data_IF_552788611651
#
_entry.id   IF_552788611651
#
_cell.length_a   1.000
_cell.length_b   1.000
_cell.length_c   1.000
_cell.angle_alpha   90.00
_cell.angle_beta   90.00
_cell.angle_gamma   90.00
#
_symmetry.space_group_name_H-M   'P 1'
#
loop_
_entity.id
_entity.type
_entity.pdbx_description
1 polymer ?
#
# COMPACT_ATOMS: atom_id res chain seq x y z
N UNK A 1 73.33 -21.17 -17.91
CA UNK A 1 74.80 -21.05 -18.96
C UNK A 1 74.84 -22.01 -19.77
N UNK A 2 74.68 -22.12 -21.08
CA UNK A 2 75.03 -22.75 -22.37
C UNK A 2 74.26 -23.34 -23.07
N UNK A 3 73.03 -22.98 -24.00
CA UNK A 3 73.90 -22.76 -25.25
C UNK A 3 73.48 -24.51 -26.30
N UNK A 4 73.15 -24.90 -27.38
CA UNK A 4 73.02 -24.56 -28.29
C UNK A 4 72.37 -25.58 -29.34
N UNK A 5 71.53 -25.42 -29.97
CA UNK A 5 71.40 -25.96 -31.40
C UNK A 5 71.24 -27.88 -31.26
N UNK A 6 70.36 -27.90 -32.58
CA UNK A 6 70.05 -27.60 -33.87
C UNK A 6 69.90 -28.96 -34.45
N UNK A 7 69.47 -28.84 -36.04
CA UNK A 7 68.79 -30.07 -37.16
C UNK A 7 67.24 -30.27 -36.93
N UNK A 8 66.92 -30.67 -37.90
CA UNK A 8 67.02 -30.30 -39.63
C UNK A 8 65.44 -30.70 -39.74
N UNK A 9 65.01 -30.38 -41.01
CA UNK A 9 64.08 -30.53 -42.07
C UNK A 9 63.28 -31.74 -42.30
N UNK A 10 61.99 -31.97 -42.45
CA UNK A 10 61.62 -31.82 -44.22
C UNK A 10 60.32 -31.38 -44.37
N UNK A 11 60.10 -30.59 -45.09
CA UNK A 11 58.70 -30.15 -45.83
C UNK A 11 58.08 -31.38 -46.79
N UNK A 12 56.95 -31.83 -47.24
CA UNK A 12 56.11 -32.17 -48.52
C UNK A 12 54.84 -31.24 -48.43
N UNK A 13 55.05 -30.92 -49.36
CA UNK A 13 54.27 -29.71 -49.99
C UNK A 13 53.41 -30.13 -51.46
N UNK A 14 52.39 -30.76 -51.12
CA UNK A 14 51.28 -31.25 -52.55
C UNK A 14 50.22 -29.98 -52.53
N UNK A 15 50.20 -28.97 -53.30
CA UNK A 15 49.37 -28.19 -53.55
C UNK A 15 48.35 -28.78 -54.59
N UNK A 16 47.07 -28.29 -54.66
CA UNK A 16 45.88 -28.01 -55.80
C UNK A 16 44.91 -28.02 -55.10
N UNK A 17 43.84 -27.28 -54.96
CA UNK A 17 43.22 -26.16 -55.88
C UNK A 17 41.62 -26.92 -55.85
N UNK A 18 40.76 -26.13 -55.18
CA UNK A 18 39.25 -25.89 -55.49
C UNK A 18 38.20 -26.98 -56.25
N UNK A 19 36.95 -26.97 -55.29
CA UNK A 19 35.78 -26.48 -55.06
C UNK A 19 34.59 -26.65 -54.53
N UNK A 20 33.80 -26.19 -53.76
CA UNK A 20 32.34 -26.57 -53.62
C UNK A 20 31.92 -27.66 -52.92
N UNK A 21 31.19 -27.65 -51.72
CA UNK A 21 30.15 -27.71 -51.12
C UNK A 21 29.78 -27.27 -49.88
N UNK A 22 29.21 -26.27 -49.50
CA UNK A 22 29.14 -25.33 -48.41
C UNK A 22 27.68 -26.21 -47.60
N UNK A 23 28.16 -26.82 -46.89
CA UNK A 23 27.27 -27.83 -45.70
C UNK A 23 26.97 -26.42 -44.51
N UNK A 24 26.44 -25.79 -44.36
CA UNK A 24 25.80 -24.25 -43.51
C UNK A 24 25.24 -25.07 -42.10
N UNK A 25 25.85 -25.96 -41.21
CA UNK A 25 26.01 -26.27 -40.10
C UNK A 25 26.06 -25.22 -39.19
N UNK A 26 24.87 -23.94 -39.65
CA UNK A 26 25.15 -22.68 -38.59
C UNK A 26 23.24 -21.89 -38.68
N UNK A 27 22.38 -22.65 -39.21
CA UNK A 27 21.31 -21.95 -38.84
C UNK A 27 20.35 -23.01 -37.62
N UNK A 28 20.24 -23.68 -37.80
CA UNK A 28 19.33 -24.47 -36.95
C UNK A 28 19.25 -23.82 -35.37
N UNK A 29 20.43 -23.67 -34.57
CA UNK A 29 20.34 -23.20 -33.49
C UNK A 29 20.35 -21.85 -33.28
N UNK A 30 20.62 -20.61 -33.95
CA UNK A 30 19.94 -19.41 -33.93
C UNK A 30 18.87 -19.05 -34.37
N UNK A 31 18.09 -19.96 -34.41
CA UNK A 31 16.34 -19.58 -34.89
C UNK A 31 15.88 -20.19 -33.48
N UNK A 32 16.19 -21.52 -32.91
CA UNK A 32 15.48 -21.84 -31.44
C UNK A 32 15.98 -20.73 -30.31
N UNK A 33 16.72 -19.36 -30.06
CA UNK A 33 16.92 -18.36 -29.03
C UNK A 33 16.06 -17.15 -29.60
N UNK A 34 15.07 -17.16 -30.13
CA UNK A 34 14.38 -15.90 -30.70
C UNK A 34 12.87 -16.19 -29.72
N UNK A 35 12.40 -15.52 -28.61
CA UNK A 35 11.55 -15.92 -28.02
C UNK A 35 10.96 -16.31 -26.16
N UNK A 36 11.84 -15.09 -25.55
CA UNK A 36 11.36 -14.94 -24.29
C UNK A 36 11.38 -13.55 -24.64
N UNK A 37 10.16 -12.76 -24.52
CA UNK A 37 9.90 -11.52 -24.90
C UNK A 37 10.57 -10.67 -24.01
N UNK A 38 12.02 -9.51 -24.41
CA UNK A 38 12.40 -8.55 -23.50
C UNK A 38 11.55 -7.51 -23.17
N UNK A 39 11.77 -6.91 -21.71
CA UNK A 39 10.49 -5.56 -21.30
C UNK A 39 11.00 -4.48 -22.27
N UNK A 40 10.24 -4.14 -22.88
CA UNK A 40 10.14 -2.97 -23.31
C UNK A 40 9.97 -1.49 -22.39
N UNK A 41 10.88 -0.60 -22.33
CA UNK A 41 11.25 0.17 -21.67
C UNK A 41 10.21 1.71 -22.52
N UNK A 42 9.18 2.32 -21.55
CA UNK A 42 8.46 3.25 -22.44
C UNK A 42 9.00 4.68 -21.70
N UNK A 43 9.19 5.89 -22.21
CA UNK A 43 8.68 6.75 -21.79
C UNK A 43 7.69 7.66 -21.03
N UNK A 44 7.48 8.23 -20.03
CA UNK A 44 6.78 7.85 -19.11
C UNK A 44 6.51 9.89 -18.73
N UNK A 45 7.89 10.56 -18.99
CA UNK A 45 8.12 12.05 -18.55
C UNK A 45 7.41 13.03 -19.10
N UNK A 46 6.13 12.59 -19.70
CA UNK A 46 5.01 13.83 -20.13
C UNK A 46 3.37 12.87 -19.46
N UNK A 47 3.96 12.04 -18.63
CA UNK A 47 2.56 11.56 -17.70
C UNK A 47 2.42 12.87 -16.83
N UNK A 48 0.86 12.72 -16.26
CA UNK A 48 0.97 13.96 -15.29
C UNK A 48 1.78 13.10 -14.34
N UNK A 49 2.09 14.24 -13.46
CA UNK A 49 2.61 14.28 -12.13
C UNK A 49 1.73 13.57 -10.62
N UNK A 50 0.60 13.55 -10.76
CA UNK A 50 -0.59 13.37 -10.22
C UNK A 50 -1.37 11.80 -10.34
N UNK A 51 -0.40 11.35 -11.17
CA UNK A 51 -0.39 9.66 -11.92
C UNK A 51 0.11 8.60 -10.86
N UNK A 52 -0.57 7.38 -10.99
CA UNK A 52 0.39 6.15 -9.88
C UNK A 52 -0.50 5.30 -10.62
N UNK A 53 0.87 4.11 -10.48
CA UNK A 53 0.14 3.08 -11.28
C UNK A 53 0.00 1.66 -10.29
N UNK A 54 -1.20 1.00 -9.78
CA UNK A 54 -1.31 0.30 -8.84
C UNK A 54 -1.59 -0.95 -8.86
N UNK A 55 -1.39 -2.17 -9.03
CA UNK A 55 -1.05 -3.59 -8.97
C UNK A 55 -1.48 -3.83 -7.72
N UNK A 56 -2.70 -4.32 -7.69
CA UNK A 56 -3.62 -5.50 -6.45
C UNK A 56 -4.20 -6.46 -6.12
N UNK A 57 -4.24 -7.58 -7.43
CA UNK A 57 -4.74 -8.67 -7.45
C UNK A 57 -5.46 -8.36 -9.16
N UNK A 58 -6.84 -8.73 -9.09
CA UNK A 58 -7.80 -8.70 -10.28
C UNK A 58 -7.95 -7.16 -9.65
N UNK A 59 -7.28 -6.39 -11.08
CA UNK A 59 -7.71 -5.01 -11.45
C UNK A 59 -8.95 -4.41 -11.51
N UNK A 60 -10.41 -5.19 -11.47
CA UNK A 60 -11.94 -4.77 -11.58
C UNK A 60 -12.13 -4.40 -10.14
N UNK A 61 -11.65 -4.76 -9.11
CA UNK A 61 -11.83 -4.34 -7.56
C UNK A 61 -10.71 -3.19 -7.55
N UNK A 62 -9.79 -3.43 -7.73
CA UNK A 62 -8.80 -2.00 -7.73
C UNK A 62 -9.50 -0.62 -8.75
N UNK A 63 -10.09 -0.93 -9.41
CA UNK A 63 -10.55 0.10 -10.63
C UNK A 63 -11.53 0.55 -10.02
N UNK A 64 -12.21 -0.03 -9.38
CA UNK A 64 -13.79 0.28 -8.83
C UNK A 64 -13.37 1.52 -6.88
N UNK A 65 -12.62 0.38 -6.81
CA UNK A 65 -12.06 1.48 -5.50
C UNK A 65 -11.65 2.51 -5.92
N UNK A 66 -10.44 2.93 -6.48
CA UNK A 66 -10.04 4.19 -7.02
C UNK A 66 -10.93 4.77 -7.48
N UNK A 67 -11.96 4.29 -8.29
CA UNK A 67 -13.06 5.50 -8.95
C UNK A 67 -14.62 5.47 -7.62
N UNK A 68 -14.42 4.67 -7.10
CA UNK A 68 -15.12 4.99 -5.55
C UNK A 68 -14.52 6.58 -4.81
N UNK A 69 -13.27 6.76 -4.85
CA UNK A 69 -12.79 7.57 -4.15
C UNK A 69 -13.03 9.39 -4.68
N UNK A 70 -13.56 10.31 -3.78
CA UNK A 70 -13.80 11.40 -4.22
C UNK A 70 -12.16 12.30 -4.31
N UNK A 71 -12.14 12.65 -5.57
CA UNK A 71 -10.71 13.51 -5.88
C UNK A 71 -10.11 12.53 -7.01
N UNK A 72 -10.58 10.94 -7.40
CA UNK A 72 -10.12 10.61 -8.24
C UNK A 72 -10.79 10.92 -9.84
N UNK A 73 -9.85 11.65 -11.08
CA UNK A 73 -10.11 11.76 -12.19
C UNK A 73 -10.54 10.76 -13.19
N UNK A 74 -9.45 9.83 -13.14
CA UNK A 74 -9.45 9.01 -14.13
C UNK A 74 -8.79 7.48 -13.51
N UNK A 75 -9.53 6.19 -13.92
CA UNK A 75 -8.86 5.03 -13.23
C UNK A 75 -9.00 3.95 -14.15
N UNK A 76 -8.04 3.14 -14.77
CA UNK A 76 -8.26 2.56 -16.00
C UNK A 76 -7.24 0.97 -15.94
N UNK A 77 -7.77 -0.02 -16.00
CA UNK A 77 -7.28 -1.24 -16.01
C UNK A 77 -6.12 -1.17 -17.18
N UNK A 78 -4.84 -2.05 -16.52
CA UNK A 78 -4.16 -2.57 -17.81
C UNK A 78 -3.26 -3.84 -16.87
N UNK A 79 -1.85 -3.56 -17.83
CA UNK A 79 -0.76 -4.26 -17.72
C UNK A 79 0.45 -3.83 -17.70
N UNK A 80 1.09 -3.60 -16.39
CA UNK A 80 2.28 -3.31 -16.18
C UNK A 80 3.60 -4.07 -16.10
N UNK A 81 4.45 -3.58 -16.42
CA UNK A 81 6.17 -4.10 -16.30
C UNK A 81 5.91 -5.55 -16.53
N UNK A 82 5.54 -5.51 -17.77
CA UNK A 82 6.04 -7.45 -18.23
C UNK A 82 6.45 -7.20 -19.89
N UNK A 83 6.52 -8.10 -20.73
CA UNK A 83 7.42 -8.34 -21.86
C UNK A 83 7.28 -7.34 -22.57
N UNK A 84 6.54 -7.00 -24.04
CA UNK A 84 6.26 -6.10 -24.37
C UNK A 84 4.51 -5.81 -25.37
N UNK A 85 4.23 -4.76 -26.00
CA UNK A 85 2.50 -4.56 -26.01
C UNK A 85 1.81 -5.78 -26.98
N UNK A 86 2.64 -6.70 -27.84
CA UNK A 86 2.44 -7.73 -28.43
C UNK A 86 1.56 -8.79 -27.37
N UNK A 87 2.24 -8.79 -26.41
CA UNK A 87 2.00 -9.92 -25.09
C UNK A 87 0.82 -9.56 -23.96
N UNK A 88 0.65 -8.07 -24.48
CA UNK A 88 -0.14 -7.21 -23.74
C UNK A 88 -1.83 -7.76 -23.61
N UNK A 89 -2.48 -9.29 -24.13
CA UNK A 89 -3.08 -9.32 -23.84
C UNK A 89 -3.59 -10.18 -22.76
N UNK A 90 -5.29 -10.24 -22.66
CA UNK A 90 -5.86 -10.59 -21.19
C UNK A 90 -5.03 -12.20 -20.95
N UNK A 91 -5.23 -12.96 -22.02
CA UNK A 91 -5.10 -14.88 -22.47
C UNK A 91 -4.02 -14.47 -22.34
N UNK A 92 -2.93 -14.39 -22.81
CA UNK A 92 -1.36 -14.41 -22.62
C UNK A 92 -0.99 -13.71 -21.33
N UNK A 93 -1.68 -12.81 -20.58
CA UNK A 93 -1.11 -12.30 -19.32
C UNK A 93 -1.15 -13.11 -18.34
N UNK A 94 -2.65 -13.85 -18.11
CA UNK A 94 -3.09 -14.98 -17.70
C UNK A 94 -2.61 -15.96 -17.63
N UNK A 95 -1.79 -16.73 -18.61
CA UNK A 95 -0.99 -17.60 -18.86
C UNK A 95 0.18 -17.51 -17.73
N UNK A 96 0.52 -15.99 -17.14
CA UNK A 96 1.88 -16.04 -16.29
C UNK A 96 3.19 -15.90 -17.04
N UNK A 97 3.26 -16.15 -18.32
CA UNK A 97 4.98 -16.03 -19.14
C UNK A 97 5.20 -15.00 -19.34
N UNK A 98 4.00 -13.81 -19.60
CA UNK A 98 4.44 -12.81 -20.25
C UNK A 98 5.18 -11.52 -18.91
N UNK A 99 5.30 -12.26 -17.27
CA UNK A 99 5.76 -10.91 -16.24
C UNK A 99 4.64 -9.62 -15.87
N UNK A 100 3.60 -9.66 -16.73
CA UNK A 100 2.80 -8.47 -16.40
C UNK A 100 2.04 -8.70 -15.07
N UNK A 101 1.85 -7.44 -14.36
CA UNK A 101 0.76 -7.13 -13.43
C UNK A 101 -0.22 -6.94 -13.79
N UNK A 102 -1.42 -7.38 -13.35
CA UNK A 102 -2.91 -6.49 -13.73
C UNK A 102 -2.71 -5.34 -12.52
N UNK A 103 -3.08 -4.47 -13.54
CA UNK A 103 -2.43 -2.75 -12.93
C UNK A 103 -3.34 -1.86 -12.70
N UNK A 104 -3.99 -0.68 -12.47
CA UNK A 104 -4.86 -0.32 -12.40
C UNK A 104 -3.54 1.49 -12.38
N UNK A 105 -4.17 2.50 -13.51
CA UNK A 105 -3.79 3.65 -13.76
C UNK A 105 -4.35 4.42 -13.20
N UNK A 106 -4.14 5.29 -12.17
CA UNK A 106 -5.36 5.84 -11.13
C UNK A 106 -4.81 7.91 -11.50
N UNK A 107 -5.50 8.41 -12.20
CA UNK A 107 -5.07 10.14 -11.65
C UNK A 107 -6.14 11.22 -11.16
N UNK A 108 -5.80 11.77 -10.10
CA UNK A 108 -5.91 12.37 -8.99
C UNK A 108 -5.89 14.09 -9.28
N UNK A 109 -6.79 14.18 -8.43
CA UNK A 109 -7.02 16.07 -8.52
C UNK A 109 -6.43 15.95 -6.99
N UNK A 110 -4.84 16.62 -6.68
CA UNK A 110 -4.17 17.12 -5.86
C UNK A 110 -4.69 17.87 -4.92
N UNK A 111 -5.58 18.82 -5.18
CA UNK A 111 -6.41 19.45 -4.50
C UNK A 111 -7.76 18.97 -3.69
N UNK A 112 -8.11 18.08 -3.98
CA UNK A 112 -9.02 17.03 -3.37
C UNK A 112 -8.90 15.60 -2.84
N UNK A 113 -8.17 14.82 -3.11
CA UNK A 113 -7.30 13.38 -2.36
C UNK A 113 -5.66 13.61 -2.44
N UNK A 114 -5.05 13.26 -1.46
CA UNK A 114 -3.86 13.05 -1.65
C UNK A 114 -3.30 11.46 -2.18
N UNK A 115 -1.64 11.63 -2.87
CA UNK A 115 -1.31 10.41 -3.10
C UNK A 115 -1.50 9.07 -1.45
N UNK A 116 -0.97 10.18 -0.31
CA UNK A 116 -1.38 9.83 1.06
C UNK A 116 -2.25 8.75 1.08
N UNK A 117 -4.20 9.64 0.41
CA UNK A 117 -4.92 8.64 0.75
C UNK A 117 -5.28 7.45 -0.22
N UNK A 118 -4.76 7.52 -1.33
CA UNK A 118 -4.71 6.47 -2.53
C UNK A 118 -4.28 5.44 -2.23
N UNK A 119 -2.74 5.41 -1.50
CA UNK A 119 -1.60 4.44 -1.14
C UNK A 119 -2.45 3.57 -0.18
N UNK A 120 -2.88 4.86 1.42
CA UNK A 120 -3.53 3.64 2.17
C UNK A 120 -4.59 2.88 2.20
N UNK A 121 -5.71 3.65 1.11
CA UNK A 121 -6.79 2.39 0.84
C UNK A 121 -6.19 1.15 -0.17
N UNK A 122 -5.11 1.91 -0.72
CA UNK A 122 -4.89 0.81 -1.95
C UNK A 122 -4.34 -0.63 -0.42
N UNK A 123 -3.66 -0.23 0.47
CA UNK A 123 -2.46 -1.18 1.50
C UNK A 123 -4.17 -1.63 2.49
N UNK A 124 -4.97 -0.83 2.67
CA UNK A 124 -6.21 -1.35 3.23
C UNK A 124 -6.87 -2.54 2.39
N UNK A 125 -7.36 -3.14 0.97
CA UNK A 125 -7.51 -3.89 0.58
C UNK A 125 -6.96 -4.87 0.57
N UNK A 126 -5.05 -4.61 -0.15
CA UNK A 126 -4.72 -5.87 -0.30
C UNK A 126 -4.06 -6.39 0.90
N UNK A 127 -3.80 -8.16 0.57
CA UNK A 127 -2.86 -8.67 1.70
C UNK A 127 -1.38 -8.24 0.99
N UNK A 128 -0.59 -7.66 1.80
CA UNK A 128 0.95 -7.46 1.13
C UNK A 128 1.82 -8.46 2.13
N UNK A 129 1.15 -9.66 2.83
CA UNK A 129 2.09 -10.17 3.47
C UNK A 129 2.12 -11.93 1.85
N UNK A 130 1.64 -11.53 0.61
CA UNK A 130 1.69 -12.83 0.04
C UNK A 130 2.23 -12.39 -1.23
N UNK A 131 2.14 -13.51 -1.91
CA UNK A 131 3.22 -13.42 -3.02
C UNK A 131 2.41 -14.24 -4.32
N UNK A 132 2.19 -13.06 -5.45
CA UNK A 132 1.96 -13.64 -6.63
C UNK A 132 0.48 -13.97 -6.14
N UNK A 133 -0.65 -13.26 -5.41
CA UNK A 133 -1.69 -14.01 -5.28
C UNK A 133 -2.38 -12.76 -4.56
N UNK A 134 -3.49 -12.61 -4.43
CA UNK A 134 -5.10 -11.68 -3.76
C UNK A 134 -6.13 -12.56 -3.77
N UNK A 135 -6.73 -12.89 -2.45
CA UNK A 135 -7.84 -13.15 -2.36
C UNK A 135 -7.43 -15.00 -3.23
N UNK A 136 -8.88 -15.50 -3.97
CA UNK A 136 -8.70 -16.63 -4.88
C UNK A 136 -7.99 -16.53 -6.24
N UNK A 137 -7.25 -15.32 -6.52
CA UNK A 137 -6.64 -14.86 -7.28
C UNK A 137 -4.75 -15.07 -7.12
N UNK A 138 -4.79 -16.21 -8.06
CA UNK A 138 -3.32 -16.62 -8.23
C UNK A 138 -2.82 -16.75 -8.95
N UNK A 139 -1.30 -16.15 -9.15
CA UNK A 139 -0.47 -15.65 -10.53
C UNK A 139 0.52 -14.89 -10.32
N UNK A 140 1.86 -14.72 -11.25
CA UNK A 140 2.79 -13.17 -11.10
C UNK A 140 1.81 -12.16 -11.72
N UNK A 141 0.90 -12.38 -12.25
CA UNK A 141 -0.30 -11.12 -12.75
C UNK A 141 -1.12 -10.78 -11.82
N UNK A 142 -1.04 -11.43 -10.76
CA UNK A 142 -1.80 -10.95 -9.50
C UNK A 142 -1.06 -9.99 -8.48
N UNK A 143 0.52 -10.15 -8.78
CA UNK A 143 1.55 -9.91 -7.82
C UNK A 143 1.14 -8.31 -7.21
N UNK A 144 1.14 -8.16 -6.27
CA UNK A 144 0.92 -6.53 -5.58
C UNK A 144 2.39 -5.66 -6.11
N UNK A 145 2.11 -4.56 -6.64
CA UNK A 145 3.14 -3.69 -6.95
C UNK A 145 2.52 -1.96 -7.11
N UNK A 146 3.54 -1.35 -6.43
CA UNK A 146 3.18 0.47 -6.74
C UNK A 146 4.23 0.79 -7.83
N UNK A 147 3.95 1.10 -8.66
CA UNK A 147 4.92 2.01 -9.64
C UNK A 147 4.09 3.56 -10.03
N UNK A 148 5.38 4.37 -10.01
CA UNK A 148 5.49 5.15 -9.91
C UNK A 148 6.77 5.88 -11.07
N UNK A 149 6.13 7.33 -11.52
CA UNK A 149 7.10 7.97 -12.94
C UNK A 149 7.54 9.31 -12.45
N UNK A 150 7.22 9.51 -11.68
CA UNK A 150 8.33 10.77 -10.85
C UNK A 150 8.98 10.73 -9.49
N UNK A 151 9.14 11.74 -9.41
CA UNK A 151 10.35 11.70 -7.90
C UNK A 151 9.76 11.74 -6.93
N UNK A 152 8.47 12.73 -6.87
CA UNK A 152 7.14 13.47 -6.22
C UNK A 152 7.00 12.27 -5.57
N UNK A 153 6.09 11.20 -6.30
CA UNK A 153 5.31 9.92 -6.13
C UNK A 153 6.42 9.25 -5.52
N UNK A 154 7.76 8.88 -6.10
CA UNK A 154 8.42 8.16 -5.39
C UNK A 154 8.29 8.19 -4.04
N UNK A 155 8.95 9.67 -3.29
CA UNK A 155 8.91 10.10 -2.01
C UNK A 155 7.84 9.45 -1.21
N UNK A 156 6.73 9.54 -1.68
CA UNK A 156 5.18 9.65 -0.76
C UNK A 156 5.05 7.98 -0.87
N UNK A 157 5.46 7.00 -2.30
CA UNK A 157 5.10 5.81 -2.27
C UNK A 157 6.29 4.89 -0.98
N UNK A 158 7.82 5.40 -1.34
CA UNK A 158 8.54 4.84 -0.24
C UNK A 158 8.09 5.07 1.08
N UNK A 159 7.52 6.60 1.69
CA UNK A 159 7.13 6.74 2.99
C UNK A 159 5.96 5.95 3.72
N UNK A 160 4.75 5.94 2.87
CA UNK A 160 3.86 4.99 3.19
C UNK A 160 3.99 3.38 2.94
N UNK A 161 4.87 2.98 2.01
CA UNK A 161 5.50 1.55 1.82
C UNK A 161 6.34 0.89 3.35
N UNK A 162 7.15 2.20 3.63
CA UNK A 162 8.40 1.76 5.16
C UNK A 162 7.36 2.07 6.14
N UNK A 163 5.66 2.63 6.57
CA UNK A 163 5.19 2.72 7.21
C UNK A 163 4.60 1.36 7.25
N UNK A 164 3.96 0.42 6.25
CA UNK A 164 2.98 -0.54 6.03
C UNK A 164 4.08 -1.86 6.22
N UNK A 165 5.75 -1.74 5.61
CA UNK A 165 6.40 -2.75 6.12
C UNK A 165 6.95 -2.84 7.43
N UNK A 166 6.45 -1.58 8.37
CA UNK A 166 6.83 -2.16 9.68
C UNK A 166 5.72 -2.67 10.67
N UNK A 167 4.67 -2.87 10.21
CA UNK A 167 2.94 -3.51 10.34
C UNK A 167 3.56 -4.92 10.59
N UNK A 168 4.00 -5.77 9.55
CA UNK A 168 4.08 -6.90 8.36
C UNK A 168 5.40 -7.61 9.04
N UNK A 169 6.24 -8.43 9.88
CA UNK A 169 7.55 -9.46 8.96
C UNK A 169 7.27 -9.55 7.61
N UNK A 170 6.55 -9.97 6.72
CA UNK A 170 6.72 -10.28 5.36
C UNK A 170 5.75 -9.40 4.85
N UNK A 171 6.54 -8.66 3.61
CA UNK A 171 5.91 -7.88 2.73
C UNK A 171 6.35 -8.13 0.77
N UNK A 172 5.54 -8.06 0.53
CA UNK A 172 6.11 -8.78 -1.03
C UNK A 172 5.57 -7.53 -2.09
N UNK A 173 5.11 -6.46 -1.86
CA UNK A 173 4.54 -5.37 -2.32
C UNK A 173 5.70 -4.89 -3.55
N UNK A 174 5.64 -5.26 -4.80
CA UNK A 174 6.81 -4.69 -5.51
C UNK A 174 6.65 -2.99 -5.72
N UNK A 175 7.89 -2.55 -5.16
CA UNK A 175 7.85 -1.04 -5.07
C UNK A 175 8.82 -0.52 -6.10
N UNK A 176 8.48 0.13 -7.12
CA UNK A 176 9.57 0.47 -8.04
C UNK A 176 8.89 1.65 -9.05
N UNK A 177 9.98 2.08 -9.89
CA UNK A 177 9.78 2.50 -11.24
C UNK A 177 8.87 2.22 -12.48
N UNK A 178 7.47 2.82 -12.95
CA UNK A 178 6.86 2.44 -13.97
C UNK A 178 7.94 1.99 -15.42
N UNK A 179 8.45 0.85 -15.46
CA UNK A 179 8.85 0.28 -17.08
C UNK A 179 7.83 0.22 -18.29
N UNK A 180 6.54 -0.60 -18.75
CA UNK A 180 5.64 -0.06 -19.45
C UNK A 180 4.66 -0.16 -18.73
N UNK A 181 3.16 0.11 -19.51
CA UNK A 181 1.56 0.31 -19.32
C UNK A 181 0.74 -0.05 -20.47
N UNK A 182 0.16 -0.96 -20.34
CA UNK A 182 -0.25 -1.18 -21.86
C UNK A 182 -2.24 -1.27 -21.34
N UNK A 183 -3.02 -0.53 -21.87
CA UNK A 183 -3.85 -0.73 -21.47
C UNK A 183 -5.34 -1.91 -21.66
N UNK A 184 -5.32 -2.50 -20.63
CA UNK A 184 -6.64 -3.82 -20.80
C UNK A 184 -7.85 -3.53 -21.90
N UNK A 185 -8.24 -4.41 -22.60
CA UNK A 185 -9.04 -4.37 -23.52
C UNK A 185 -10.41 -3.84 -23.07
N UNK A 186 -11.87 -3.15 -24.15
CA UNK A 186 -12.83 -2.22 -23.57
C UNK A 186 -13.67 -3.15 -22.26
N UNK A 187 -13.55 -4.09 -22.17
CA UNK A 187 -14.60 -4.70 -21.74
C UNK A 187 -14.35 -4.91 -20.05
N UNK A 188 -13.24 -4.79 -20.00
CA UNK A 188 -12.27 -5.00 -18.52
C UNK A 188 -12.27 -3.90 -18.42
N UNK A 189 -12.42 -2.47 -18.77
CA UNK A 189 -12.79 -0.99 -18.29
C UNK A 189 -14.03 -0.99 -17.14
N UNK A 190 -14.00 -0.25 -16.63
CA UNK A 190 -15.27 -0.17 -16.08
C UNK A 190 -16.05 -1.35 -15.80
N UNK A 191 -15.44 -2.33 -15.48
CA UNK A 191 -16.33 -3.72 -15.39
C UNK A 191 -17.17 -3.96 -14.19
N UNK A 192 -16.93 -3.59 -12.79
CA UNK A 192 -17.80 -4.23 -11.82
C UNK A 192 -19.41 -2.64 -12.13
N UNK A 193 -18.96 -1.26 -12.62
CA UNK A 193 -20.00 -0.51 -12.84
C UNK A 193 -20.78 -0.89 -14.19
N UNK A 194 -20.54 -1.71 -15.17
CA UNK A 194 -20.80 -2.77 -16.37
C UNK A 194 -21.82 -3.37 -15.77
N UNK A 195 -20.63 -4.19 -15.27
CA UNK A 195 -21.55 -5.54 -14.09
C UNK A 195 -21.27 -6.01 -12.86
N UNK A 196 -22.48 -4.88 -12.07
CA UNK A 196 -22.75 -5.05 -10.71
C UNK A 196 -22.48 -5.98 -9.66
N UNK A 197 -22.64 -7.48 -10.25
CA UNK A 197 -23.02 -8.82 -9.87
C UNK A 197 -21.64 -9.25 -10.45
N UNK A 198 -20.65 -8.77 -10.68
CA UNK A 198 -19.42 -9.37 -11.05
C UNK A 198 -18.45 -9.79 -10.06
N UNK A 199 -17.08 -10.34 -10.62
CA UNK A 199 -16.46 -10.62 -9.22
C UNK A 199 -15.74 -9.96 -9.04
N UNK A 200 -15.38 -9.72 -7.67
CA UNK A 200 -14.67 -8.84 -7.18
C UNK A 200 -13.99 -9.28 -5.66
N UNK A 201 -12.87 -9.57 -5.82
CA UNK A 201 -12.30 -9.88 -4.31
C UNK A 201 -12.32 -9.27 -2.74
N UNK A 202 -12.15 -7.64 -3.49
CA UNK A 202 -12.16 -6.70 -2.55
C UNK A 202 -13.73 -6.77 -1.99
N UNK A 203 -13.98 -6.41 -0.56
CA UNK A 203 -15.54 -6.59 -0.20
C UNK A 203 -16.07 -5.14 -0.58
N UNK A 204 -17.35 -4.98 -1.03
CA UNK A 204 -18.01 -4.35 -1.26
C UNK A 204 -18.08 -3.16 -0.29
N UNK A 205 -18.12 -3.38 1.18
CA UNK A 205 -18.15 -2.57 2.26
C UNK A 205 -17.08 -1.48 2.30
N UNK A 206 -15.61 -2.23 2.04
CA UNK A 206 -14.26 -1.63 2.06
C UNK A 206 -14.39 -0.78 1.06
N UNK A 207 -14.83 -1.18 -0.14
CA UNK A 207 -15.31 0.12 -1.36
C UNK A 207 -15.93 1.33 -0.78
N UNK A 208 -17.34 1.13 0.02
CA UNK A 208 -17.71 2.01 0.00
C UNK A 208 -16.90 2.67 1.47
N UNK A 209 -16.22 2.27 2.70
CA UNK A 209 -15.66 3.69 3.46
C UNK A 209 -15.17 4.10 2.74
N UNK A 210 -13.98 4.17 1.59
CA UNK A 210 -13.31 4.96 0.95
C UNK A 210 -13.96 5.49 0.18
N UNK A 211 -15.16 5.77 -0.49
CA UNK A 211 -15.87 6.38 -0.78
C UNK A 211 -16.46 7.37 0.08
N UNK A 212 -16.79 7.54 1.15
CA UNK A 212 -17.07 8.64 2.54
C UNK A 212 -15.78 9.19 2.81
N UNK A 213 -15.09 9.01 2.44
CA UNK A 213 -13.08 9.82 3.44
C UNK A 213 -13.74 10.81 3.74
N UNK A 214 -14.02 11.11 4.67
CA UNK A 214 -13.48 12.98 5.13
C UNK A 214 -12.12 13.42 5.53
N UNK A 215 -11.45 12.57 6.63
CA UNK A 215 -9.87 12.72 6.75
C UNK A 215 -9.35 12.20 5.94
N UNK A 216 -8.28 13.38 4.93
CA UNK A 216 -7.14 12.61 4.18
C UNK A 216 -6.14 12.61 5.32
N UNK A 217 -5.61 10.99 5.34
CA UNK A 217 -4.21 11.10 6.06
C UNK A 217 -2.75 11.55 5.56
N UNK A 218 -2.93 12.60 4.15
CA UNK A 218 -1.92 13.47 3.89
C UNK A 218 -1.85 14.53 4.09
N UNK A 219 -2.55 15.17 5.15
CA UNK A 219 -2.85 16.45 5.96
C UNK A 219 -1.92 15.98 7.38
N UNK A 220 -2.04 14.82 7.56
CA UNK A 220 -1.30 13.91 8.89
C UNK A 220 -0.17 13.21 9.18
N UNK A 221 0.54 13.42 8.20
CA UNK A 221 1.90 12.76 7.62
C UNK A 221 2.72 12.73 8.67
N UNK A 222 3.15 11.55 8.96
CA UNK A 222 4.01 11.07 9.93
C UNK A 222 5.36 11.90 9.91
N UNK A 223 5.93 12.52 11.00
CA UNK A 223 6.98 13.09 11.54
C UNK A 223 8.11 12.31 11.30
N UNK A 224 9.14 12.65 10.89
CA UNK A 224 10.66 12.21 11.45
C UNK A 224 11.09 11.45 12.48
N UNK A 225 11.48 10.07 12.98
CA UNK A 225 11.83 10.39 13.72
C UNK A 225 12.92 11.26 15.17
N UNK A 226 13.55 11.36 14.42
CA UNK A 226 14.38 12.84 15.69
C UNK A 226 13.04 13.86 16.16
N UNK A 227 12.29 14.50 14.84
CA UNK A 227 10.99 15.38 15.37
C UNK A 227 10.37 15.00 16.73
N UNK A 228 10.15 13.41 16.29
CA UNK A 228 9.08 12.68 17.56
C UNK A 228 9.57 12.72 18.83
N UNK A 229 10.81 12.22 18.37
CA UNK A 229 11.61 11.91 19.83
C UNK A 229 11.71 13.61 20.57
N UNK A 230 11.76 14.83 19.93
CA UNK A 230 12.34 15.61 20.66
C UNK A 230 10.61 16.39 20.95
N UNK A 231 9.82 16.22 20.04
CA UNK A 231 8.31 16.58 20.61
C UNK A 231 7.84 15.87 21.61
N UNK A 232 7.89 14.68 21.94
CA UNK A 232 7.12 13.85 22.56
C UNK A 232 7.37 13.88 24.41
N UNK A 233 6.62 13.48 25.46
CA UNK A 233 7.38 13.48 26.33
C UNK A 233 7.77 12.22 26.72
N UNK A 234 8.20 11.57 27.63
CA UNK A 234 8.94 9.81 27.13
C UNK A 234 8.01 9.15 27.29
N UNK A 235 7.12 9.29 27.95
CA UNK A 235 5.86 8.38 28.48
C UNK A 235 4.78 8.42 27.20
N UNK A 236 4.96 9.62 26.46
CA UNK A 236 3.89 9.76 24.83
C UNK A 236 5.05 8.87 24.01
N UNK A 237 6.33 9.00 23.83
CA UNK A 237 7.12 8.51 23.10
C UNK A 237 7.28 6.93 23.63
N UNK A 238 7.06 6.09 24.46
CA UNK A 238 7.07 4.84 25.50
C UNK A 238 5.95 4.32 24.87
N UNK A 239 4.72 4.66 24.55
CA UNK A 239 3.52 4.29 24.54
C UNK A 239 3.59 4.18 23.18
N UNK A 240 3.74 5.52 22.53
CA UNK A 240 2.93 5.34 20.72
C UNK A 240 4.02 4.80 20.00
N UNK A 241 5.39 4.89 20.37
CA UNK A 241 6.30 3.92 19.67
C UNK A 241 7.04 2.61 19.87
N UNK A 242 7.42 2.77 21.40
CA UNK A 242 7.47 1.10 21.91
C UNK A 242 6.55 0.39 22.64
N UNK A 243 5.40 0.24 22.37
CA UNK A 243 4.21 -0.55 22.78
C UNK A 243 3.88 -0.35 24.22
N UNK A 244 4.05 0.89 25.03
CA UNK A 244 3.79 0.47 26.14
C UNK A 244 2.49 0.74 26.60
N UNK A 245 2.39 0.95 27.93
CA UNK A 245 0.63 1.08 28.24
C UNK A 245 0.87 1.48 29.60
N UNK A 246 0.22 3.05 29.82
CA UNK A 246 0.11 3.30 30.84
C UNK A 246 -0.50 3.16 32.22
N UNK A 247 -0.58 3.76 33.40
CA UNK A 247 -1.31 2.88 34.32
C UNK A 247 -2.86 3.52 34.24
N UNK A 248 -3.68 1.96 34.95
CA UNK A 248 -4.89 2.23 34.66
C UNK A 248 -5.16 3.82 35.64
N UNK A 249 -6.24 4.43 35.60
CA UNK A 249 -6.74 5.11 36.21
C UNK A 249 -6.14 6.64 36.78
N UNK A 250 -4.11 6.23 36.10
CA UNK A 250 -3.45 7.47 36.64
C UNK A 250 -3.36 8.15 35.02
N UNK A 251 -4.11 8.28 34.23
CA UNK A 251 -3.89 8.78 32.89
C UNK A 251 -5.02 10.19 32.94
N UNK A 252 -4.28 10.58 31.90
CA UNK A 252 -5.46 12.16 31.68
C UNK A 252 -6.57 11.93 31.39
N UNK A 253 -7.16 11.51 30.15
CA UNK A 253 -8.51 11.18 29.27
C UNK A 253 -9.51 10.03 30.17
N UNK A 254 -9.13 8.91 30.92
CA UNK A 254 -9.92 7.33 31.65
C UNK A 254 -11.46 8.45 31.81
N UNK A 255 -11.78 9.51 33.10
CA UNK A 255 -12.62 10.56 33.59
C UNK A 255 -13.04 11.65 32.83
N UNK A 256 -12.66 12.07 31.65
CA UNK A 256 -12.34 12.77 30.59
C UNK A 256 -13.73 13.03 29.87
N UNK A 257 -15.02 13.38 29.83
CA UNK A 257 -16.02 13.50 29.11
C UNK A 257 -16.77 14.82 28.45
N UNK A 258 -15.32 15.70 28.18
CA UNK A 258 -15.80 17.25 27.48
C UNK A 258 -16.32 16.80 26.11
N UNK A 259 -16.77 17.66 25.00
CA UNK A 259 -17.21 17.25 24.00
C UNK A 259 -15.98 18.09 22.97
N UNK A 260 -15.58 17.39 22.04
CA UNK A 260 -14.57 17.16 21.21
C UNK A 260 -13.90 15.68 21.06
N UNK A 261 -13.01 16.05 20.19
CA UNK A 261 -12.63 14.85 19.58
C UNK A 261 -10.62 14.56 20.10
N UNK A 262 -10.44 13.72 19.81
CA UNK A 262 -9.17 12.55 20.51
C UNK A 262 -8.30 12.51 18.97
N UNK A 263 -7.08 13.02 18.55
CA UNK A 263 -6.24 13.17 17.51
C UNK A 263 -4.96 11.88 18.24
N UNK A 264 -4.65 11.64 17.22
CA UNK A 264 -3.41 11.15 17.53
C UNK A 264 -2.22 12.65 17.95
N UNK A 265 -1.18 11.91 19.12
CA UNK A 265 -0.44 12.89 19.79
C UNK A 265 0.66 12.80 18.81
N UNK A 266 0.95 12.09 17.49
CA UNK A 266 2.00 12.07 16.90
C UNK A 266 2.07 13.04 15.54
N UNK A 267 0.88 12.60 14.88
CA UNK A 267 0.46 13.33 13.65
C UNK A 267 -0.85 14.31 13.92
N UNK A 268 -1.61 14.70 14.81
CA UNK A 268 -2.69 15.67 14.56
C UNK A 268 -4.04 14.50 13.96
N UNK A 269 -4.27 13.62 13.81
CA UNK A 269 -4.94 12.87 12.85
C UNK A 269 -6.07 12.32 13.58
N UNK A 270 -7.53 13.15 13.20
CA UNK A 270 -8.36 12.88 14.23
C UNK A 270 -8.34 11.36 14.04
N UNK A 271 -8.98 10.46 15.53
CA UNK A 271 -8.83 9.01 15.56
C UNK A 271 -10.49 8.74 16.48
N UNK A 272 -10.51 9.29 17.30
CA UNK A 272 -11.87 9.19 17.82
C UNK A 272 -12.57 10.55 18.64
N UNK A 273 -14.03 10.33 18.75
CA UNK A 273 -15.37 11.58 19.06
C UNK A 273 -15.28 11.44 20.35
N UNK A 274 -15.45 12.25 21.18
CA UNK A 274 -15.69 12.01 22.26
C UNK A 274 -17.54 11.65 22.41
N UNK A 275 -18.17 11.65 21.38
CA UNK A 275 -19.70 11.50 21.27
C UNK A 275 -19.43 9.81 21.04
N UNK A 276 -18.74 9.08 21.11
CA UNK A 276 -18.53 7.08 21.05
C UNK A 276 -17.46 6.70 22.09
N UNK A 277 -16.98 8.00 23.27
CA UNK A 277 -16.22 7.91 24.32
C UNK A 277 -17.46 7.27 25.53
N UNK A 278 -17.27 6.18 26.30
CA UNK A 278 -18.13 5.82 27.18
C UNK A 278 -17.32 5.70 28.49
N UNK A 279 -18.01 5.15 29.44
CA UNK A 279 -17.70 5.16 31.30
C UNK A 279 -17.38 4.03 31.00
N UNK A 280 -16.17 3.59 31.49
CA UNK A 280 -15.73 2.07 31.68
C UNK A 280 -14.54 2.26 32.82
N UNK A 281 -14.81 0.57 33.49
CA UNK A 281 -14.21 0.27 34.54
C UNK A 281 -12.41 -0.29 34.27
N UNK A 282 -12.57 0.18 32.72
CA UNK A 282 -10.92 -0.53 32.48
C UNK A 282 -9.91 0.36 32.82
N UNK A 283 -10.40 1.24 33.23
CA UNK A 283 -9.30 2.71 33.56
C UNK A 283 -8.40 3.58 32.64
N UNK A 284 -8.80 3.26 31.02
CA UNK A 284 -8.16 4.21 30.05
C UNK A 284 -9.42 4.75 29.46
N UNK A 285 -9.18 6.12 28.75
CA UNK A 285 -10.36 6.43 27.98
C UNK A 285 -10.73 4.85 26.67
N UNK A 286 -11.92 4.92 26.64
CA UNK A 286 -12.90 3.65 26.28
C UNK A 286 -13.72 4.52 25.15
N UNK A 287 -13.97 4.18 23.94
CA UNK A 287 -14.54 4.49 22.96
C UNK A 287 -15.60 3.22 22.38
N UNK A 288 -16.52 2.88 21.40
CA UNK A 288 -17.03 2.27 21.16
C UNK A 288 -16.58 2.04 19.40
N UNK A 289 -16.51 2.74 18.95
CA UNK A 289 -15.56 2.97 17.72
C UNK A 289 -14.55 4.24 17.09
N UNK A 290 -13.71 4.25 16.29
CA UNK A 290 -13.07 5.39 15.55
C UNK A 290 -13.89 6.39 15.01
N UNK A 291 -13.33 7.28 15.03
CA UNK A 291 -14.12 8.36 14.04
C UNK A 291 -14.73 8.02 12.65
N UNK A 292 -13.88 7.51 12.10
CA UNK A 292 -13.71 7.20 10.59
C UNK A 292 -12.92 5.32 10.92
N UNK A 293 -13.96 4.35 10.72
CA UNK A 293 -12.94 2.84 10.56
C UNK A 293 -11.73 2.64 9.80
N UNK A 294 -11.42 3.27 8.53
CA UNK A 294 -9.82 3.00 8.34
C UNK A 294 -9.11 3.89 9.41
N UNK A 295 -9.35 4.99 10.00
CA UNK A 295 -8.18 5.68 10.58
C UNK A 295 -7.87 5.19 11.38
N UNK A 296 -8.03 3.63 12.10
CA UNK A 296 -7.14 2.70 12.55
C UNK A 296 -6.28 1.22 11.70
N UNK A 297 -5.78 0.62 12.39
CA UNK A 297 -5.07 0.02 11.77
C UNK A 297 -5.52 -1.13 12.63
N UNK A 298 -5.85 -2.51 12.45
CA UNK A 298 -6.34 -3.64 13.62
C UNK A 298 -4.85 -4.92 13.34
N UNK A 299 -4.71 -4.85 14.34
CA UNK A 299 -3.47 -6.21 14.34
C UNK A 299 -3.27 -6.97 15.66
N UNK A 300 -3.24 -8.55 15.15
CA UNK A 300 -3.66 -9.60 16.48
C UNK A 300 -2.08 -9.63 17.30
N UNK A 301 -2.30 -9.27 18.43
CA UNK A 301 -1.27 -9.17 19.14
C UNK A 301 -1.26 -10.30 20.62
N UNK A 302 0.15 -11.12 20.15
CA UNK A 302 0.24 -12.04 20.84
C UNK A 302 0.95 -12.23 21.52
N UNK A 303 1.77 -10.49 22.41
CA UNK A 303 2.41 -10.47 24.00
C UNK A 303 1.62 -10.91 25.20
N UNK A 304 2.79 -10.99 26.24
CA UNK A 304 2.40 -11.40 27.46
C UNK A 304 1.34 -12.42 27.82
N UNK A 305 1.53 -13.88 26.62
CA UNK A 305 0.92 -14.77 26.68
C UNK A 305 -0.91 -15.03 26.40
N UNK A 306 -1.33 -13.45 25.92
CA UNK A 306 -2.62 -13.16 25.55
C UNK A 306 -2.76 -13.19 23.90
N UNK A 307 -4.00 -13.75 23.58
CA UNK A 307 -4.07 -13.28 22.05
C UNK A 307 -5.47 -12.04 21.92
N UNK A 308 -4.99 -10.61 21.87
CA UNK A 308 -5.54 -9.07 21.64
C UNK A 308 -5.48 -8.65 20.54
N UNK A 309 -6.10 -7.83 20.36
CA UNK A 309 -5.99 -7.28 18.89
C UNK A 309 -5.71 -5.36 19.32
N UNK A 310 -4.27 -5.36 18.85
CA UNK A 310 -3.32 -3.96 18.55
C UNK A 310 -4.05 -2.82 18.18
N UNK A 311 -4.32 -1.54 18.59
CA UNK A 311 -5.15 -0.93 17.40
C UNK A 311 -3.99 0.24 17.27
N UNK A 312 -3.68 0.84 16.48
CA UNK A 312 -2.57 1.72 15.85
C UNK A 312 -3.03 2.75 14.79
N UNK A 313 -2.87 3.77 14.63
CA UNK A 313 -3.19 4.83 14.22
C UNK A 313 -2.56 4.77 12.73
N UNK A 314 -2.88 4.65 11.61
CA UNK A 314 -3.45 4.35 10.13
C UNK A 314 -1.98 5.23 9.73
N UNK A 315 -1.99 6.85 9.82
CA UNK A 315 -0.83 7.93 9.33
C UNK A 315 0.27 7.38 10.29
N UNK A 316 0.34 7.69 11.18
CA UNK A 316 1.52 7.79 12.19
C UNK A 316 2.31 6.36 12.79
N UNK A 317 1.58 5.10 12.19
CA UNK A 317 1.40 3.91 12.63
C UNK A 317 2.06 3.72 14.65
N UNK A 318 1.33 4.75 15.29
CA UNK A 318 1.88 4.58 16.71
C UNK A 318 0.62 3.81 17.36
N UNK A 319 1.31 3.28 18.10
CA UNK A 319 0.66 2.08 19.22
C UNK A 319 -0.32 3.46 20.09
N UNK A 320 -1.36 2.56 19.67
CA UNK A 320 -2.78 3.34 20.59
C UNK A 320 -3.23 2.57 21.70
N UNK A 321 -3.50 1.21 21.80
CA UNK A 321 -4.20 0.41 22.91
C UNK A 321 -4.37 -1.11 22.19
N UNK A 322 -5.45 -1.54 22.68
CA UNK A 322 -6.38 -2.66 21.70
C UNK A 322 -7.65 -2.31 22.19
N UNK A 323 -8.27 -3.43 21.04
CA UNK A 323 -9.72 -3.51 20.86
C UNK A 323 -10.18 -4.55 21.44
N UNK A 324 -11.56 -4.16 21.87
CA UNK A 324 -12.11 -5.76 22.61
C UNK A 324 -13.59 -5.96 21.95
N UNK A 325 -14.15 -7.50 21.98
CA UNK A 325 -15.18 -7.76 21.83
C UNK A 325 -16.03 -8.30 22.41
N UNK A 326 -17.40 -7.88 22.73
CA UNK A 326 -18.30 -8.70 23.78
C UNK A 326 -18.14 -7.92 25.17
N UNK A 327 -17.85 -6.73 25.13
CA UNK A 327 -17.64 -5.95 26.57
C UNK A 327 -18.75 -5.20 26.75
N UNK A 328 -19.45 -5.85 27.87
CA UNK A 328 -20.94 -5.74 28.50
C UNK A 328 -21.37 -4.12 28.63
N UNK A 329 -19.85 -3.11 29.06
CA UNK A 329 -20.07 -1.59 29.26
C UNK A 329 -19.98 -1.78 28.52
N UNK A 330 -19.80 -1.80 26.87
CA UNK A 330 -19.66 -1.40 25.54
C UNK A 330 -21.10 -0.68 25.27
N UNK A 331 -21.81 0.13 24.92
CA UNK A 331 -23.06 0.58 23.94
C UNK A 331 -23.14 -0.56 22.92
N UNK A 332 -21.88 -0.89 22.08
CA UNK A 332 -22.45 -1.79 20.70
C UNK A 332 -21.65 -3.42 21.03
N UNK A 333 -21.21 -3.23 22.26
CA UNK A 333 -20.51 -4.84 22.38
C UNK A 333 -19.10 -4.39 22.29
N UNK A 334 -18.24 -3.42 21.39
CA UNK A 334 -16.87 -3.19 20.68
C UNK A 334 -15.75 -2.38 21.97
N UNK A 335 -15.18 -2.58 22.70
CA UNK A 335 -14.01 -0.98 23.52
C UNK A 335 -12.88 -1.01 22.87
N UNK A 336 -12.74 -0.14 21.86
CA UNK A 336 -11.04 0.32 22.18
C UNK A 336 -10.65 1.30 23.34
N UNK A 337 -9.98 0.46 24.07
CA UNK A 337 -9.41 0.73 25.19
C UNK A 337 -8.17 1.65 25.00
N UNK A 338 -8.00 3.06 24.86
CA UNK A 338 -6.47 3.66 24.12
C UNK A 338 -6.10 3.97 25.21
N UNK A 339 -4.61 4.19 25.47
CA UNK A 339 -3.47 5.25 26.37
C UNK A 339 -3.97 6.44 26.16
N UNK A 340 -4.53 7.40 27.47
CA UNK A 340 -3.97 8.78 27.09
C UNK A 340 -3.10 9.59 26.10
N UNK A 341 -1.92 9.32 26.82
CA UNK A 341 -0.61 9.29 25.83
C UNK A 341 -0.36 8.97 24.64
N UNK A 342 -1.32 8.71 24.16
CA UNK A 342 -1.24 8.33 22.54
C UNK A 342 -1.94 9.37 22.19
N UNK A 343 -2.67 9.80 22.97
CA UNK A 343 -4.23 11.21 21.83
C UNK A 343 -3.89 12.18 22.43
N UNK A 344 -4.33 13.49 22.33
CA UNK A 344 -4.05 14.78 22.48
C UNK A 344 -5.50 14.97 21.82
N UNK A 345 -6.64 15.57 23.29
CA UNK A 345 -7.58 15.96 23.31
C UNK A 345 -7.69 17.25 22.83
N UNK A 346 -8.77 17.68 21.39
CA UNK A 346 -9.25 19.22 20.96
C UNK A 346 -10.86 19.22 21.54
N UNK A 347 -10.55 20.59 22.41
CA UNK A 347 -12.43 20.69 22.79
C UNK A 347 -13.34 21.31 21.38
N UNK A 348 -14.19 21.20 21.80
CA UNK A 348 -14.98 21.64 20.59
C UNK A 348 -15.00 23.03 20.58
N UNK A 349 -15.09 23.48 21.62
CA UNK A 349 -14.41 25.59 21.23
C UNK A 349 -13.15 25.43 20.57
N UNK A 350 -12.15 24.55 20.21
CA UNK A 350 -11.17 24.92 19.54
C UNK A 350 -10.88 24.11 18.31
N UNK A 351 -12.35 23.72 17.87
CA UNK A 351 -11.69 22.56 16.93
C UNK A 351 -11.59 23.32 15.49
N UNK A 352 -12.56 24.49 15.29
CA UNK A 352 -12.61 25.15 14.18
C UNK A 352 -10.74 26.65 13.73
N UNK A 353 -10.66 26.74 15.25
CA UNK A 353 -9.24 27.42 15.52
C UNK A 353 -8.09 26.49 14.96
N UNK A 354 -8.39 25.04 15.61
CA UNK A 354 -6.98 24.46 15.14
C UNK A 354 -7.46 23.36 13.50
N UNK A 355 -7.94 23.97 13.14
CA UNK A 355 -8.62 23.61 11.70
C UNK A 355 -9.44 22.15 11.40
N UNK A 356 -9.94 21.72 12.44
CA UNK A 356 -10.60 20.44 12.40
C UNK A 356 -11.98 20.98 12.80
N UNK A 357 -12.64 21.82 11.67
CA UNK A 357 -13.43 22.33 11.72
C UNK A 357 -14.81 21.58 11.08
N UNK A 358 -14.55 21.30 9.95
CA UNK A 358 -14.97 20.36 8.96
C UNK A 358 -15.39 18.65 9.79
N UNK A 359 -14.96 18.18 11.42
CA UNK A 359 -15.42 17.46 12.21
C UNK A 359 -16.90 18.28 13.20
N UNK A 360 -17.03 18.79 13.08
CA UNK A 360 -18.14 19.82 13.69
C UNK A 360 -19.78 19.20 14.01
N UNK A 361 -19.71 18.71 12.55
CA UNK A 361 -20.91 17.82 12.56
C UNK A 361 -21.07 16.34 13.03
N UNK A 362 -20.15 16.43 13.55
CA UNK A 362 -20.03 15.28 14.64
C UNK A 362 -20.87 15.07 16.00
N UNK A 363 -21.30 16.69 16.23
CA UNK A 363 -22.14 16.66 17.37
C UNK A 363 -23.27 17.68 17.42
N UNK A 364 -23.86 17.70 15.94
CA UNK A 364 -25.01 18.23 15.84
C UNK A 364 -26.24 17.60 15.95
#
# INVERSE_FOLDING_TARGET
>A
MKRVSGLLLLALSTVLILSGCGINHGKDDAEKKKAKGEMTQMDFSKEPENVIFLAGGCFWGIEQLMQSIPGVIDARSGYANGTCEADADYKKVCSGGTGFRETVRVEYDPEKVSLDALLLAYFYVIDPTVKNRQGNDVGSQYQTGIYYTNENARQTVERIAAIERSRSKDFFVEIGPLINFYPAEEYHQNYLEKNPGGYCHIPKAEIELFSKLRIDPGDYKKPAAESIRDKLTSEQYRITQENGTERPFENEFWNQFEKGIYVDVVTGEPLFSSTDKFESSCGWPAFSKPIEDPAVVESVDKSHGMIRTEVRSRAGNSHLGHVFTGDSESPNGVRYCINSAALRFVPYAKMEAEGYGYLLYLFE
#
